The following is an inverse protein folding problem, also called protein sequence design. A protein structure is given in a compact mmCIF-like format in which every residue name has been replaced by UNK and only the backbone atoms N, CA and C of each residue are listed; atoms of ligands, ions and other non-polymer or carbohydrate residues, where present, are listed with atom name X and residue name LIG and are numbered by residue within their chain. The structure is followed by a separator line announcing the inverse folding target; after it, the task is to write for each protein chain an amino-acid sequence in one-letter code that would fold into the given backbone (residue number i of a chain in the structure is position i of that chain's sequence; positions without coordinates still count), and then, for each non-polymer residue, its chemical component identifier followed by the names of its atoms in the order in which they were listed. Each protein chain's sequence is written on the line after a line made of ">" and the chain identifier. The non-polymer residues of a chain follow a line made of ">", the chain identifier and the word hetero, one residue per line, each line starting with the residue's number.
data_IF_322348343058
#
_entry.id   IF_322348343058
#
_cell.length_a   1.000
_cell.length_b   1.000
_cell.length_c   1.000
_cell.angle_alpha   90.00
_cell.angle_beta   90.00
_cell.angle_gamma   90.00
#
_symmetry.space_group_name_H-M   'P 1'
#
loop_
_entity.id
_entity.type
_entity.pdbx_description
1 polymer ?
#
# COMPACT_ATOMS: atom_id res chain seq x y z
N UNK A 1 -36.47 13.35 43.00
CA UNK A 1 -35.77 13.27 41.34
C UNK A 1 -34.45 13.28 40.81
N UNK A 2 -33.70 12.08 40.50
CA UNK A 2 -32.51 11.86 40.52
C UNK A 2 -31.99 12.30 39.11
N UNK A 3 -31.55 13.08 38.88
CA UNK A 3 -30.90 13.85 37.71
C UNK A 3 -29.60 13.28 37.01
N UNK A 4 -29.61 12.30 36.05
CA UNK A 4 -28.57 11.37 35.45
C UNK A 4 -28.05 12.62 34.63
N UNK A 5 -27.35 13.06 35.11
CA UNK A 5 -26.04 13.84 34.35
C UNK A 5 -25.77 13.25 33.00
N UNK A 6 -25.64 13.33 31.80
CA UNK A 6 -25.26 12.81 30.89
C UNK A 6 -24.09 12.74 30.50
N UNK A 7 -23.22 11.57 30.73
CA UNK A 7 -21.31 11.08 30.64
C UNK A 7 -20.99 11.64 29.23
N UNK A 8 -20.45 13.44 28.90
CA UNK A 8 -20.35 13.92 27.92
C UNK A 8 -18.35 13.58 27.93
N UNK A 9 -18.03 13.14 28.70
CA UNK A 9 -16.46 12.36 28.53
C UNK A 9 -16.29 11.57 27.66
N UNK A 10 -17.20 10.46 27.96
CA UNK A 10 -17.29 9.05 27.20
C UNK A 10 -17.64 9.37 25.72
N UNK A 11 -18.80 10.66 25.59
CA UNK A 11 -19.00 10.77 23.98
C UNK A 11 -17.95 11.84 23.02
N UNK A 12 -16.78 12.26 24.25
CA UNK A 12 -15.65 13.61 23.49
C UNK A 12 -14.85 11.95 22.86
N UNK A 13 -14.34 11.41 24.05
CA UNK A 13 -13.39 10.57 24.02
C UNK A 13 -13.60 8.97 22.73
N UNK A 14 -15.14 8.91 22.83
CA UNK A 14 -15.21 8.05 21.12
C UNK A 14 -15.03 9.02 20.26
N UNK A 15 -15.51 10.18 20.54
CA UNK A 15 -15.00 11.13 18.77
C UNK A 15 -13.90 11.39 18.21
N UNK A 16 -12.95 11.38 19.52
CA UNK A 16 -11.33 11.37 19.11
C UNK A 16 -10.86 10.10 18.96
N UNK A 17 -11.45 8.74 18.62
CA UNK A 17 -11.01 7.94 18.39
C UNK A 17 -11.31 7.70 16.98
N UNK A 18 -12.59 7.62 17.20
CA UNK A 18 -13.06 8.07 15.66
C UNK A 18 -12.41 8.67 14.35
N UNK A 19 -12.07 9.85 14.98
CA UNK A 19 -11.25 10.94 14.31
C UNK A 19 -9.90 10.27 14.13
N UNK A 20 -9.08 9.84 14.98
CA UNK A 20 -8.00 8.85 14.82
C UNK A 20 -8.10 7.78 14.02
N UNK A 21 -8.76 6.71 14.04
CA UNK A 21 -9.16 5.77 12.78
C UNK A 21 -9.46 6.29 11.75
N UNK A 22 -9.66 6.75 11.29
CA UNK A 22 -10.45 7.71 10.08
C UNK A 22 -8.42 8.10 9.44
N UNK A 23 -8.13 8.98 10.57
CA UNK A 23 -6.52 9.61 9.73
C UNK A 23 -5.50 8.40 9.28
N UNK A 24 -5.67 7.32 10.38
CA UNK A 24 -5.23 5.97 9.89
C UNK A 24 -5.32 5.46 8.89
N UNK A 25 -6.76 5.12 8.62
CA UNK A 25 -6.78 4.46 7.01
C UNK A 25 -6.51 5.77 5.81
N UNK A 26 -6.52 7.25 5.99
CA UNK A 26 -6.27 7.63 4.97
C UNK A 26 -4.57 7.80 4.88
N UNK A 27 -3.98 7.81 5.98
CA UNK A 27 -2.68 7.41 6.12
C UNK A 27 -2.16 6.31 5.21
N UNK A 28 -2.68 4.79 5.64
CA UNK A 28 -2.26 3.66 4.95
C UNK A 28 -3.12 3.95 3.01
N UNK A 29 -4.12 4.35 2.99
CA UNK A 29 -4.56 4.72 1.53
C UNK A 29 -3.54 5.53 0.82
N UNK A 30 -2.76 6.24 1.37
CA UNK A 30 -1.62 7.17 0.56
C UNK A 30 -0.42 6.25 0.68
N UNK A 31 -0.06 5.80 1.46
CA UNK A 31 0.92 4.52 1.06
C UNK A 31 0.91 3.74 0.65
N UNK A 32 -0.30 2.88 -0.10
CA UNK A 32 -0.68 2.23 -0.95
C UNK A 32 -0.94 3.10 -2.14
N UNK A 33 -1.58 4.24 -2.08
CA UNK A 33 -0.99 4.84 -3.94
C UNK A 33 0.32 5.64 -3.70
N UNK A 34 1.15 5.43 -3.26
CA UNK A 34 2.44 5.85 -3.50
C UNK A 34 3.46 4.27 -3.61
N UNK A 35 3.01 3.61 -3.48
CA UNK A 35 3.65 2.02 -3.72
C UNK A 35 3.07 1.78 -5.00
N UNK A 36 1.79 1.77 -5.62
CA UNK A 36 1.42 1.54 -6.76
C UNK A 36 2.10 1.97 -8.03
N UNK A 37 1.71 3.68 -7.45
CA UNK A 37 2.85 4.43 -8.55
C UNK A 37 4.12 4.24 -8.66
N UNK A 38 5.01 4.00 -7.43
CA UNK A 38 6.25 3.50 -7.79
C UNK A 38 6.26 1.85 -8.86
N UNK A 39 5.61 0.89 -8.54
CA UNK A 39 5.79 -0.58 -9.30
C UNK A 39 5.20 0.26 -10.87
N UNK A 40 4.29 0.91 -10.73
CA UNK A 40 3.65 1.34 -12.43
C UNK A 40 4.90 2.16 -12.93
N UNK A 41 5.32 3.25 -12.21
CA UNK A 41 7.10 3.43 -12.65
C UNK A 41 8.16 2.65 -13.03
N UNK A 42 8.36 1.85 -12.35
CA UNK A 42 9.42 0.12 -12.54
C UNK A 42 8.61 -0.37 -13.83
N UNK A 43 7.41 -0.37 -13.81
CA UNK A 43 6.87 -1.73 -14.64
C UNK A 43 6.69 -0.95 -16.15
N UNK A 44 6.33 0.62 -16.47
CA UNK A 44 6.43 1.88 -17.39
C UNK A 44 8.20 1.44 -18.20
N UNK A 45 9.13 1.53 -17.16
CA UNK A 45 10.57 1.48 -17.66
C UNK A 45 11.03 -0.10 -18.15
N UNK A 46 10.57 -0.54 -17.47
CA UNK A 46 10.66 -2.26 -18.18
C UNK A 46 10.12 -2.82 -19.58
N UNK A 47 9.00 -2.35 -19.63
CA UNK A 47 8.14 -2.22 -20.81
C UNK A 47 8.83 -1.78 -21.98
N UNK A 48 9.49 0.20 -21.75
CA UNK A 48 10.11 0.62 -22.77
C UNK A 48 11.26 0.12 -22.92
N UNK A 49 11.99 -0.73 -22.09
CA UNK A 49 13.93 -1.26 -22.40
C UNK A 49 13.06 -2.12 -23.16
N UNK A 50 12.07 -3.65 -22.88
CA UNK A 50 11.84 -4.45 -24.00
C UNK A 50 11.37 -3.95 -25.16
N UNK A 51 10.59 -3.10 -25.57
CA UNK A 51 10.09 -2.60 -26.45
C UNK A 51 11.12 -1.83 -27.81
N UNK A 52 12.18 -1.01 -26.46
CA UNK A 52 13.66 -0.72 -28.04
C UNK A 52 14.09 -1.75 -27.98
N UNK A 53 14.64 -3.22 -26.56
CA UNK A 53 15.57 -3.59 -27.50
C UNK A 53 14.94 -5.03 -28.73
N UNK A 54 13.59 -5.04 -28.80
CA UNK A 54 12.33 -5.68 -30.08
C UNK A 54 12.79 -4.86 -31.32
N UNK A 55 12.38 -3.36 -31.27
CA UNK A 55 13.05 -3.08 -31.98
C UNK A 55 14.31 -2.44 -32.68
N UNK A 56 15.22 -2.94 -31.86
CA UNK A 56 16.56 -2.71 -32.66
C UNK A 56 17.27 -3.93 -33.45
N UNK A 57 17.67 -3.66 -34.51
CA UNK A 57 18.19 -4.31 -35.63
C UNK A 57 18.89 -5.31 -34.80
N UNK A 58 19.26 -6.81 -35.53
CA UNK A 58 19.69 -7.86 -35.52
C UNK A 58 20.96 -7.75 -34.59
N UNK A 59 22.03 -6.71 -35.24
CA UNK A 59 23.27 -6.42 -35.40
C UNK A 59 23.60 -5.61 -34.08
N UNK A 60 22.71 -4.53 -33.83
CA UNK A 60 22.79 -3.82 -32.78
C UNK A 60 22.52 -4.70 -31.15
N UNK A 61 21.36 -5.83 -31.41
CA UNK A 61 20.88 -6.36 -30.54
C UNK A 61 22.37 -7.63 -29.80
N UNK A 62 23.17 -8.05 -30.86
CA UNK A 62 24.11 -8.31 -30.70
C UNK A 62 25.02 -7.90 -29.98
N UNK A 63 25.73 -6.55 -30.31
CA UNK A 63 26.41 -5.59 -29.72
C UNK A 63 25.88 -5.65 -28.19
N UNK A 64 24.91 -4.93 -28.02
CA UNK A 64 24.03 -4.28 -26.91
C UNK A 64 23.87 -5.31 -25.56
N UNK A 65 24.07 -6.85 -26.20
CA UNK A 65 23.81 -7.68 -25.15
C UNK A 65 22.55 -7.89 -24.02
N UNK A 66 21.87 -9.14 -23.94
CA UNK A 66 20.71 -9.27 -23.03
C UNK A 66 21.53 -9.00 -21.77
N UNK A 67 20.72 -8.27 -20.76
CA UNK A 67 20.95 -8.72 -19.31
C UNK A 67 21.03 -9.48 -19.23
N UNK A 68 21.51 -10.21 -17.94
CA UNK A 68 20.96 -11.87 -17.30
C UNK A 68 19.89 -12.03 -16.67
N UNK A 69 18.89 -13.04 -17.29
CA UNK A 69 17.72 -13.55 -16.97
C UNK A 69 17.62 -13.58 -15.74
N UNK A 70 18.50 -13.55 -14.34
CA UNK A 70 18.47 -13.70 -12.85
C UNK A 70 18.64 -12.51 -12.27
N UNK A 71 19.09 -10.89 -12.82
CA UNK A 71 19.25 -9.91 -12.17
C UNK A 71 17.74 -8.84 -12.87
N UNK A 72 17.03 -9.17 -13.69
CA UNK A 72 15.70 -9.33 -13.90
C UNK A 72 14.73 -9.83 -12.88
N UNK A 73 14.61 -10.84 -12.52
CA UNK A 73 13.97 -12.02 -11.67
C UNK A 73 14.49 -11.19 -9.95
N UNK A 74 15.29 -10.35 -9.78
CA UNK A 74 15.71 -9.88 -8.52
C UNK A 74 15.32 -8.37 -8.51
N UNK A 75 15.09 -7.71 -9.74
CA UNK A 75 14.49 -6.46 -9.67
C UNK A 75 13.31 -6.60 -9.32
N UNK A 76 12.72 -7.43 -10.32
CA UNK A 76 11.17 -7.85 -10.13
C UNK A 76 10.79 -8.25 -8.45
N UNK A 77 11.29 -8.95 -8.28
CA UNK A 77 11.03 -9.56 -6.71
C UNK A 77 11.24 -8.13 -5.74
N UNK A 78 12.22 -7.32 -5.72
CA UNK A 78 12.54 -5.92 -5.18
C UNK A 78 11.70 -4.80 -5.11
N UNK A 79 11.26 -4.67 -7.02
CA UNK A 79 10.33 -3.53 -7.29
C UNK A 79 8.81 -4.12 -7.70
N UNK A 80 8.62 -4.87 -7.40
CA UNK A 80 7.03 -4.98 -7.90
C UNK A 80 6.22 -6.00 -7.06
N UNK A 81 7.45 -7.66 -6.42
CA UNK A 81 6.70 -8.85 -5.18
C UNK A 81 6.93 -8.00 -4.20
N UNK A 82 8.13 -7.69 -3.42
CA UNK A 82 7.83 -6.79 -2.04
C UNK A 82 6.64 -5.84 -2.01
N UNK A 83 6.84 -4.97 -2.54
CA UNK A 83 5.83 -3.92 -2.80
C UNK A 83 4.16 -4.01 -2.52
N UNK A 84 3.85 -4.87 -3.77
CA UNK A 84 2.46 -5.33 -3.31
C UNK A 84 2.11 -6.56 -2.23
N UNK A 85 2.92 -7.06 -1.87
CA UNK A 85 2.64 -7.52 -0.85
C UNK A 85 2.69 -6.21 0.69
N UNK A 86 3.32 -5.76 0.27
CA UNK A 86 3.14 -4.48 1.79
C UNK A 86 1.53 -3.79 1.46
N UNK A 87 1.66 -4.11 0.42
CA UNK A 87 0.17 -3.79 0.19
C UNK A 87 -1.18 -4.02 0.47
N UNK A 88 -0.94 -5.66 0.24
CA UNK A 88 -1.83 -6.58 0.88
C UNK A 88 -1.89 -6.40 2.09
N UNK A 89 -0.96 -6.42 3.19
CA UNK A 89 -0.75 -5.89 4.13
C UNK A 89 -1.65 -4.54 4.90
N UNK A 90 -1.27 -3.63 4.41
CA UNK A 90 -1.95 -2.28 4.49
C UNK A 90 -3.28 -2.47 4.00
N UNK A 91 -3.75 -3.38 3.21
CA UNK A 91 -5.05 -3.29 2.92
C UNK A 91 -6.29 -4.28 4.01
N UNK A 92 -5.28 -5.43 4.35
CA UNK A 92 -6.03 -5.89 5.50
C UNK A 92 -5.66 -4.77 7.19
N UNK A 93 -4.61 -4.26 6.71
CA UNK A 93 -4.76 -3.04 8.17
C UNK A 93 -5.79 -2.16 8.07
N UNK A 94 -6.48 -1.12 6.93
CA UNK A 94 -7.27 -0.80 6.48
C UNK A 94 -8.86 -1.48 7.01
N UNK A 95 -8.91 -2.70 6.30
CA UNK A 95 -10.23 -3.67 6.94
C UNK A 95 -10.66 -3.48 8.78
N UNK A 96 -9.09 -3.74 8.94
CA UNK A 96 -9.08 -3.86 10.81
C UNK A 96 -9.95 -2.30 11.00
N UNK A 97 -9.19 -1.48 10.84
CA UNK A 97 -9.61 -0.15 10.80
C UNK A 97 -11.26 0.21 10.95
N UNK A 98 -11.78 -0.27 9.25
CA UNK A 98 -12.87 0.01 9.43
C UNK A 98 -14.01 -1.05 10.11
N UNK A 99 -13.36 -2.29 10.50
CA UNK A 99 -14.41 -2.88 11.23
C UNK A 99 -14.16 -2.46 12.93
N UNK A 100 -13.50 -1.61 12.84
CA UNK A 100 -13.19 -1.32 14.89
C UNK A 100 -14.27 0.33 14.33
N UNK A 101 -14.34 1.08 13.28
CA UNK A 101 -15.62 2.13 13.27
C UNK A 101 -16.90 1.67 13.31
N UNK A 102 -16.94 0.47 12.69
CA UNK A 102 -18.28 -0.15 12.64
C UNK A 102 -18.79 -0.45 13.79
N UNK A 103 -17.57 -0.88 14.86
CA UNK A 103 -18.15 -1.47 16.18
C UNK A 103 -18.16 -3.64 15.83
N UNK A 104 -17.88 -3.95 14.96
CA UNK A 104 -17.97 -4.90 14.99
C UNK A 104 -16.66 -5.55 15.46
N UNK A 105 -15.24 -5.00 15.50
CA UNK A 105 -14.35 -5.21 16.39
C UNK A 105 -14.00 -4.31 17.61
N UNK A 106 -13.67 -4.85 18.65
CA UNK A 106 -13.37 -4.17 19.70
C UNK A 106 -11.97 -3.25 19.88
N UNK A 107 -11.64 -2.07 19.99
CA UNK A 107 -10.68 -1.17 20.06
C UNK A 107 -9.26 -1.76 20.71
N UNK A 108 -8.88 -2.95 20.62
CA UNK A 108 -7.90 -3.30 21.23
C UNK A 108 -6.54 -2.91 20.80
N UNK A 109 -6.28 -1.76 20.97
CA UNK A 109 -5.14 -0.92 20.64
C UNK A 109 -3.96 -2.48 21.60
N UNK A 110 -2.92 -2.65 20.11
CA UNK A 110 -1.94 -3.14 21.00
C UNK A 110 -0.66 -2.25 21.43
N UNK A 111 -0.13 -2.63 22.53
CA UNK A 111 0.54 -2.01 23.02
C UNK A 111 1.84 -1.81 22.29
#
# INVERSE_FOLDING_TARGET
>A
MSSTIPDTSSARKNAEIYSFLESLIEKREEEIREIEQMVDRYERRVQREEQAYRTMSPIRRMLAGRKPDHHLAVEYIHYVKKPKEKVRLLREEIERYRAMLEGTLPVALSE
#
